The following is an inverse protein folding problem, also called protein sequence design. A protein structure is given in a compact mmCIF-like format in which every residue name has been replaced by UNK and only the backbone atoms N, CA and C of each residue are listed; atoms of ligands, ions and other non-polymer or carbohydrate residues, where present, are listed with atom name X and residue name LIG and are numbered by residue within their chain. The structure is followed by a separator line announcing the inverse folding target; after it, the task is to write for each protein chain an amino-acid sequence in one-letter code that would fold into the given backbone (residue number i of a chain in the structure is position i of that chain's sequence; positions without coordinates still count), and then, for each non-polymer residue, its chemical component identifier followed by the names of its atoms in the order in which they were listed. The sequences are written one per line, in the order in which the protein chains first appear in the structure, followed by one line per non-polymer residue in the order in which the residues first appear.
data_IF_779292457314
#
_entry.id   IF_779292457314
#
_cell.length_a   1.000
_cell.length_b   1.000
_cell.length_c   1.000
_cell.angle_alpha   90.00
_cell.angle_beta   90.00
_cell.angle_gamma   90.00
#
_symmetry.space_group_name_H-M   'P 1'
#
loop_
_entity.id
_entity.type
_entity.pdbx_description
1 polymer ?
#
# COMPACT_ATOMS: atom_id res chain seq x y z
N UNK A 1 0.15 -19.58 2.41
CA UNK A 1 1.17 -18.69 3.01
C UNK A 1 1.88 -17.84 2.19
N UNK A 2 2.64 -16.84 2.44
CA UNK A 2 3.44 -16.15 2.06
C UNK A 2 4.75 -16.11 2.67
N UNK A 3 6.14 -16.39 1.73
CA UNK A 3 7.59 -16.65 1.81
C UNK A 3 8.32 -15.17 1.17
N UNK A 4 9.44 -15.21 1.92
CA UNK A 4 10.49 -13.56 1.51
C UNK A 4 11.43 -14.19 1.50
N UNK A 5 12.65 -14.51 0.08
CA UNK A 5 13.84 -14.62 -0.16
C UNK A 5 14.77 -13.32 0.10
N UNK A 6 14.32 -12.75 0.33
CA UNK A 6 15.20 -11.49 -0.01
C UNK A 6 14.73 -9.97 1.30
N UNK A 7 15.96 -9.43 1.99
CA UNK A 7 15.34 -8.38 2.25
C UNK A 7 14.43 -7.49 1.62
N UNK A 8 13.12 -6.99 1.45
CA UNK A 8 12.30 -6.14 0.84
C UNK A 8 12.75 -4.58 2.07
N UNK A 9 12.92 -3.47 0.96
CA UNK A 9 12.83 -2.37 1.46
C UNK A 9 10.92 -1.98 0.95
N UNK A 10 10.04 -2.13 1.90
CA UNK A 10 8.48 -2.42 1.68
C UNK A 10 7.78 -3.31 2.89
N UNK A 11 6.58 -2.97 2.24
CA UNK A 11 5.48 -4.33 3.60
C UNK A 11 4.72 -4.51 2.83
N UNK A 12 4.49 -6.25 2.62
CA UNK A 12 2.87 -6.74 2.26
C UNK A 12 2.07 -7.43 3.41
N UNK A 13 0.92 -6.94 2.78
CA UNK A 13 0.29 -7.89 3.64
C UNK A 13 -1.05 -8.26 2.61
N UNK A 14 -1.28 -10.08 3.16
CA UNK A 14 -2.30 -10.76 2.06
C UNK A 14 -3.74 -11.37 3.48
N UNK A 15 -4.68 -11.40 2.59
CA UNK A 15 -5.61 -11.68 3.10
C UNK A 15 -6.41 -12.82 2.17
N UNK A 16 -6.96 -13.83 2.28
CA UNK A 16 -8.31 -14.20 0.78
C UNK A 16 -9.91 -13.87 1.42
N UNK A 17 -10.89 -13.94 0.49
CA UNK A 17 -12.12 -13.98 0.41
C UNK A 17 -12.83 -14.39 -0.44
N UNK A 18 -14.11 -15.42 -0.27
CA UNK A 18 -14.96 -15.88 -0.91
C UNK A 18 -15.86 -14.57 -1.51
N UNK A 19 -15.95 -15.12 -2.83
CA UNK A 19 -17.19 -13.98 -3.47
C UNK A 19 -18.03 -14.90 -3.88
N UNK A 20 -19.06 -14.66 -3.12
CA UNK A 20 -20.18 -15.25 -3.30
C UNK A 20 -21.24 -14.81 -4.92
N UNK A 21 -21.63 -15.46 -5.12
CA UNK A 21 -23.17 -15.23 -6.46
C UNK A 21 -23.76 -13.92 -6.19
N UNK A 22 -23.79 -12.92 -7.12
CA UNK A 22 -24.36 -11.88 -6.98
C UNK A 22 -23.79 -10.68 -5.87
N UNK A 23 -22.22 -10.56 -6.17
CA UNK A 23 -21.27 -9.25 -5.66
C UNK A 23 -21.35 -8.75 -6.34
N UNK A 24 -21.89 -7.43 -5.70
CA UNK A 24 -22.31 -6.02 -6.47
C UNK A 24 -22.09 -5.18 -5.85
N UNK A 25 -21.10 -4.21 -6.42
CA UNK A 25 -21.11 -2.89 -6.06
C UNK A 25 -22.12 -1.90 -5.52
N UNK A 26 -22.15 -0.86 -4.49
CA UNK A 26 -23.27 -0.33 -4.61
C UNK A 26 -23.05 0.76 -4.98
N UNK A 27 -24.44 1.62 -5.23
CA UNK A 27 -24.59 2.71 -6.40
C UNK A 27 -23.31 3.83 -6.15
N UNK A 28 -23.00 4.26 -4.42
CA UNK A 28 -22.30 5.24 -4.18
C UNK A 28 -21.07 4.58 -4.53
N UNK A 29 -20.54 3.43 -4.23
CA UNK A 29 -18.89 2.28 -5.03
C UNK A 29 -18.99 3.15 -6.76
N UNK A 30 -20.14 2.66 -7.36
CA UNK A 30 -20.16 2.76 -8.71
C UNK A 30 -19.73 3.95 -8.89
N UNK A 31 -20.44 5.39 -8.49
CA UNK A 31 -20.13 6.47 -8.75
C UNK A 31 -18.97 7.30 -8.16
N UNK A 32 -18.49 6.69 -7.45
CA UNK A 32 -17.18 6.83 -6.75
C UNK A 32 -16.00 6.38 -7.79
N UNK A 33 -16.30 5.23 -8.32
CA UNK A 33 -15.54 4.57 -9.26
C UNK A 33 -15.43 4.95 -10.67
N UNK A 34 -16.65 5.73 -10.87
CA UNK A 34 -16.69 6.59 -12.13
C UNK A 34 -15.92 7.65 -12.24
N UNK A 35 -16.08 8.77 -10.82
CA UNK A 35 -15.61 10.02 -10.51
C UNK A 35 -14.16 10.09 -10.59
N UNK A 36 -13.59 9.10 -10.33
CA UNK A 36 -11.57 8.80 -10.46
C UNK A 36 -11.24 8.14 -11.39
N UNK A 37 -12.56 8.26 -12.68
CA UNK A 37 -11.99 7.65 -14.16
C UNK A 37 -11.62 5.62 -14.13
N UNK A 38 -12.05 5.30 -13.10
CA UNK A 38 -12.04 3.78 -13.24
C UNK A 38 -12.13 3.33 -14.13
N UNK A 39 -10.88 2.22 -14.55
CA UNK A 39 -11.27 1.41 -16.29
C UNK A 39 -11.66 -0.02 -15.56
N UNK A 40 -11.40 -0.05 -14.37
CA UNK A 40 -11.70 -1.51 -14.05
C UNK A 40 -13.03 -2.74 -13.96
N UNK A 41 -12.93 -3.37 -14.53
CA UNK A 41 -13.91 -4.51 -15.40
C UNK A 41 -15.39 -4.88 -13.84
N UNK A 42 -14.30 -5.41 -13.12
CA UNK A 42 -15.21 -6.07 -11.99
C UNK A 42 -15.25 -5.64 -10.99
N UNK A 43 -16.74 -5.78 -10.21
CA UNK A 43 -16.82 -5.17 -8.94
C UNK A 43 -15.97 -4.87 -7.84
N UNK A 44 -14.98 -6.29 -8.12
CA UNK A 44 -14.08 -6.14 -6.74
C UNK A 44 -12.52 -5.15 -7.02
N UNK A 45 -12.38 -5.35 -8.21
CA UNK A 45 -11.32 -4.02 -8.83
C UNK A 45 -11.58 -2.81 -8.71
N UNK A 46 -12.93 -2.48 -8.93
CA UNK A 46 -13.67 -0.80 -9.07
C UNK A 46 -13.58 -1.03 -6.80
N UNK A 47 -13.83 -1.36 -6.41
CA UNK A 47 -13.68 -1.36 -4.93
C UNK A 47 -12.30 -1.33 -4.68
N UNK A 48 -11.26 -2.17 -4.82
CA UNK A 48 -9.83 -2.03 -4.54
C UNK A 48 -9.06 -0.74 -4.98
N UNK A 49 -9.29 -0.25 -6.30
CA UNK A 49 -9.05 0.75 -6.78
C UNK A 49 -9.85 2.15 -6.21
N UNK A 50 -10.93 1.88 -5.29
CA UNK A 50 -11.91 3.56 -4.83
C UNK A 50 -10.92 3.34 -3.42
N UNK A 51 -10.54 1.93 -2.85
CA UNK A 51 -10.07 1.87 -1.67
C UNK A 51 -8.43 2.56 -1.66
N UNK A 52 -7.96 2.48 -2.77
CA UNK A 52 -6.39 2.80 -2.88
C UNK A 52 -6.18 3.87 -3.38
N UNK A 53 -7.82 4.59 -4.24
CA UNK A 53 -7.44 5.97 -3.80
C UNK A 53 -7.89 7.20 -3.02
N UNK A 54 -8.47 6.49 -2.07
CA UNK A 54 -9.14 6.99 -0.65
C UNK A 54 -7.91 6.69 0.56
N UNK A 55 -7.46 5.59 0.50
CA UNK A 55 -6.18 5.47 1.76
C UNK A 55 -5.17 5.28 1.25
N UNK A 56 -4.82 5.56 0.00
CA UNK A 56 -3.43 5.09 -0.38
C UNK A 56 -2.82 4.30 -0.50
N UNK A 57 -3.15 3.17 0.23
CA UNK A 57 -2.77 1.64 0.39
C UNK A 57 -2.86 1.58 -1.69
N UNK A 58 -1.44 0.98 -2.15
CA UNK A 58 -2.17 -0.16 -3.29
C UNK A 58 -2.54 -1.34 -2.79
N UNK A 59 -3.90 -1.68 -3.53
CA UNK A 59 -4.47 -2.82 -3.70
C UNK A 59 -3.96 -3.66 -4.83
N UNK A 60 -4.21 -5.03 -5.29
CA UNK A 60 -4.07 -5.84 -5.94
C UNK A 60 -4.86 -7.12 -5.52
N UNK A 61 -5.84 -7.62 -6.53
CA UNK A 61 -6.23 -8.93 -6.37
C UNK A 61 -6.00 -10.38 -7.00
N UNK A 62 -5.34 -11.25 -6.50
CA UNK A 62 -5.50 -12.28 -7.43
C UNK A 62 -6.35 -13.67 -7.27
N UNK A 63 -7.00 -14.38 -8.11
CA UNK A 63 -7.70 -15.34 -8.53
C UNK A 63 -6.94 -16.39 -8.29
N UNK A 64 -7.64 -17.23 -7.27
CA UNK A 64 -7.36 -18.77 -6.51
C UNK A 64 -6.73 -19.66 -7.30
N UNK A 65 -8.26 -19.23 -8.31
CA UNK A 65 -8.16 -20.68 -9.50
C UNK A 65 -7.62 -20.69 -10.80
N UNK A 66 -7.22 -19.25 -10.61
CA UNK A 66 -6.19 -19.40 -11.78
C UNK A 66 -4.54 -19.94 -10.84
N UNK A 67 -4.83 -19.36 -10.08
CA UNK A 67 -2.91 -19.96 -9.85
C UNK A 67 -3.45 -21.41 -9.00
N UNK A 68 -4.51 -22.11 -8.43
CA UNK A 68 -4.14 -23.63 -7.92
C UNK A 68 -4.90 -24.28 -8.59
N UNK A 69 -4.38 -25.69 -8.86
CA UNK A 69 -5.07 -26.77 -9.32
C UNK A 69 -6.19 -27.50 -9.03
N UNK A 70 -6.67 -26.89 -7.93
CA UNK A 70 -8.13 -27.44 -7.20
C UNK A 70 -8.40 -26.31 -6.09
N UNK A 71 -9.57 -26.71 -6.15
CA UNK A 71 -10.29 -25.08 -4.96
C UNK A 71 -9.69 -25.51 -3.54
N UNK A 72 -9.29 -26.58 -3.55
CA UNK A 72 -8.42 -26.83 -1.56
C UNK A 72 -7.18 -26.97 -1.92
N UNK A 73 -6.56 -26.66 -2.60
CA UNK A 73 -5.05 -26.11 -3.00
C UNK A 73 -4.28 -24.75 -2.03
N UNK A 74 -3.98 -25.23 -1.04
CA UNK A 74 -3.41 -24.07 -0.41
C UNK A 74 -2.15 -23.25 -1.18
N UNK A 75 -2.29 -21.84 -1.63
CA UNK A 75 -1.43 -20.91 -1.71
C UNK A 75 -0.26 -20.91 -1.62
N UNK A 76 0.95 -20.74 -2.42
CA UNK A 76 2.18 -20.54 -1.55
C UNK A 76 2.64 -19.07 -2.44
N UNK A 77 2.70 -17.71 -1.80
CA UNK A 77 3.11 -16.81 -2.67
C UNK A 77 4.86 -16.55 -2.30
N UNK A 78 5.52 -16.27 -2.93
CA UNK A 78 7.02 -16.03 -2.68
C UNK A 78 7.31 -14.23 -3.05
N UNK A 79 7.68 -14.08 -2.19
CA UNK A 79 8.39 -12.38 -2.82
C UNK A 79 9.57 -12.72 -3.37
N UNK A 80 10.13 -12.39 -4.15
CA UNK A 80 11.53 -12.67 -4.89
C UNK A 80 12.30 -10.98 -5.21
N UNK A 81 13.41 -10.86 -5.02
CA UNK A 81 14.07 -9.78 -5.50
C UNK A 81 14.42 -9.99 -7.21
N UNK A 82 14.36 -9.30 -8.10
CA UNK A 82 14.52 -9.67 -9.54
C UNK A 82 16.01 -8.98 -9.85
N UNK A 83 16.30 -9.15 -11.24
CA UNK A 83 17.90 -9.07 -12.14
C UNK A 83 17.95 -7.09 -11.96
N UNK A 84 16.42 -6.54 -12.01
CA UNK A 84 16.25 -5.45 -12.06
C UNK A 84 16.47 -4.79 -10.79
N UNK A 85 16.57 -5.23 -9.76
CA UNK A 85 16.29 -4.52 -8.21
C UNK A 85 14.53 -4.28 -7.73
N UNK A 86 14.24 -4.90 -8.85
CA UNK A 86 12.41 -4.75 -8.20
C UNK A 86 11.60 -6.25 -7.48
N UNK A 87 10.75 -6.05 -6.82
CA UNK A 87 10.41 -6.91 -6.22
C UNK A 87 9.33 -8.15 -6.91
N UNK A 88 9.27 -9.02 -7.13
CA UNK A 88 8.39 -10.18 -8.21
C UNK A 88 7.53 -10.49 -6.77
N UNK A 89 6.25 -10.77 -7.21
CA UNK A 89 5.69 -11.68 -6.11
C UNK A 89 5.43 -13.20 -7.28
N UNK A 90 5.29 -13.88 -6.82
CA UNK A 90 5.40 -14.92 -7.18
C UNK A 90 4.08 -15.94 -6.81
N UNK A 91 3.94 -17.43 -7.42
CA UNK A 91 3.24 -18.76 -7.23
C UNK A 91 4.16 -19.40 -7.62
N UNK A 92 4.66 -20.37 -7.63
CA UNK A 92 5.73 -21.44 -7.93
C UNK A 92 6.66 -20.62 -8.78
N UNK A 93 6.81 -21.05 -10.12
CA UNK A 93 8.01 -20.09 -11.19
C UNK A 93 7.22 -19.05 -11.51
N UNK A 94 6.14 -19.12 -11.60
CA UNK A 94 5.06 -17.69 -11.82
C UNK A 94 4.90 -16.52 -11.71
N UNK A 95 5.65 -15.73 -12.38
CA UNK A 95 5.47 -14.31 -11.63
C UNK A 95 4.07 -14.17 -11.81
N UNK A 96 3.37 -12.88 -10.90
CA UNK A 96 1.87 -12.60 -11.11
C UNK A 96 1.95 -11.39 -11.17
N UNK A 97 2.94 -10.71 -10.19
CA UNK A 97 2.93 -9.03 -10.27
C UNK A 97 4.49 -8.43 -9.82
N UNK A 98 5.17 -7.23 -10.13
CA UNK A 98 5.99 -6.45 -9.83
C UNK A 98 5.33 -5.64 -8.61
N UNK A 99 5.96 -5.80 -7.57
CA UNK A 99 5.41 -5.17 -6.39
C UNK A 99 5.31 -2.93 -6.70
N UNK A 100 4.44 -2.53 -6.88
CA UNK A 100 4.44 -1.41 -6.90
C UNK A 100 4.47 -0.73 -8.14
N UNK A 101 4.62 -1.41 -9.37
CA UNK A 101 4.85 -1.61 -10.90
C UNK A 101 3.82 -2.34 -11.34
N UNK A 102 3.52 -3.46 -11.92
CA UNK A 102 2.60 -3.89 -12.56
C UNK A 102 1.72 -5.10 -11.94
N UNK A 103 0.93 -5.51 -12.66
CA UNK A 103 0.09 -7.20 -12.14
C UNK A 103 -0.25 -7.53 -13.67
N UNK A 104 0.56 -9.02 -13.59
CA UNK A 104 -0.24 -9.84 -14.89
C UNK A 104 -1.49 -10.05 -14.99
N UNK A 105 -1.64 -9.66 -16.33
CA UNK A 105 -3.37 -10.40 -16.67
C UNK A 105 -4.24 -11.65 -15.76
N UNK A 106 -2.73 -12.45 -16.55
CA UNK A 106 -3.38 -13.53 -16.24
C UNK A 106 -4.00 -14.04 -14.78
N UNK A 107 -3.33 -13.82 -14.00
CA UNK A 107 -3.28 -13.59 -12.55
C UNK A 107 -4.34 -12.93 -11.83
N UNK A 108 -4.96 -11.91 -12.48
CA UNK A 108 -6.04 -10.72 -12.17
C UNK A 108 -7.25 -11.49 -11.97
N UNK A 109 -8.26 -11.32 -10.96
CA UNK A 109 -9.60 -11.95 -10.76
C UNK A 109 -10.36 -11.47 -12.49
N UNK A 110 -11.82 -11.85 -12.13
CA UNK A 110 -12.37 -11.72 -12.97
C UNK A 110 -13.70 -11.56 -12.52
N UNK A 111 -15.20 -11.64 -13.41
CA UNK A 111 -16.19 -12.28 -13.01
C UNK A 111 -17.13 -13.29 -12.68
N UNK A 112 -16.04 -14.34 -13.01
CA UNK A 112 -16.18 -16.01 -12.60
C UNK A 112 -15.36 -16.30 -11.26
N UNK A 113 -14.52 -15.00 -11.05
CA UNK A 113 -13.76 -15.62 -9.20
C UNK A 113 -14.35 -15.85 -8.33
N UNK A 114 -14.27 -16.90 -7.49
CA UNK A 114 -14.67 -17.17 -6.92
C UNK A 114 -14.08 -17.25 -5.25
N UNK A 115 -12.97 -17.15 -5.59
CA UNK A 115 -11.68 -16.68 -4.09
C UNK A 115 -11.06 -16.01 -5.08
N UNK A 116 -10.31 -14.35 -4.56
CA UNK A 116 -9.42 -13.73 -4.46
C UNK A 116 -8.14 -13.77 -3.17
N UNK A 117 -7.32 -13.70 -3.57
CA UNK A 117 -6.17 -13.11 -2.69
C UNK A 117 -6.04 -11.61 -2.74
N UNK A 118 -5.93 -10.91 -2.18
CA UNK A 118 -6.35 -9.75 -1.82
C UNK A 118 -4.67 -9.38 -1.23
N UNK A 119 -3.81 -8.44 -1.86
CA UNK A 119 -2.59 -7.82 -1.57
C UNK A 119 -2.97 -6.38 -1.04
N UNK A 120 -2.53 -6.03 -0.27
CA UNK A 120 -2.01 -4.64 0.03
C UNK A 120 -0.30 -4.33 -0.07
N UNK A 121 0.20 -3.89 -0.47
CA UNK A 121 1.95 -3.81 -0.90
C UNK A 121 1.79 -2.21 -0.30
N UNK A 122 3.03 -1.83 0.06
CA UNK A 122 4.39 -0.63 -0.06
C UNK A 122 5.45 -0.96 -0.23
N UNK A 123 6.07 -0.03 -1.20
CA UNK A 123 7.13 -0.29 -1.84
C UNK A 123 7.78 1.54 -1.57
N UNK A 124 9.64 1.06 -1.24
CA UNK A 124 9.64 2.62 -0.80
C UNK A 124 9.71 3.56 -2.41
N UNK A 125 9.69 4.66 -2.62
CA UNK A 125 9.24 5.52 -3.65
C UNK A 125 10.70 5.23 -4.30
N UNK A 126 11.79 5.85 -3.74
CA UNK A 126 12.83 6.07 -4.45
C UNK A 126 13.14 4.42 -5.27
N UNK A 127 13.23 3.53 -4.29
CA UNK A 127 13.76 2.29 -4.99
C UNK A 127 12.67 2.24 -6.07
N UNK A 128 11.57 2.53 -6.38
CA UNK A 128 10.30 2.23 -7.47
C UNK A 128 11.03 3.33 -8.56
N UNK A 129 11.25 4.48 -8.07
CA UNK A 129 11.87 5.57 -9.47
C UNK A 129 13.32 5.06 -9.89
N UNK A 130 13.95 4.99 -9.12
CA UNK A 130 15.39 4.00 -9.34
C UNK A 130 15.10 3.00 -10.73
N UNK A 131 14.10 1.90 -10.32
CA UNK A 131 14.16 0.85 -11.24
C UNK A 131 13.53 1.40 -12.44
N UNK A 132 12.40 2.00 -12.15
CA UNK A 132 11.98 3.02 -13.55
C UNK A 132 12.71 3.86 -14.44
N UNK A 133 13.72 4.54 -13.69
CA UNK A 133 14.56 4.98 -14.51
C UNK A 133 15.47 4.24 -15.58
N UNK A 134 15.88 2.73 -14.74
CA UNK A 134 17.04 2.00 -15.44
C UNK A 134 16.46 1.30 -16.28
N UNK A 135 15.38 1.11 -16.22
CA UNK A 135 14.79 -0.05 -16.94
C UNK A 135 13.11 0.59 -17.39
N UNK A 136 13.41 1.61 -18.68
CA UNK A 136 12.14 2.00 -19.56
C UNK A 136 11.63 1.21 -20.23
N UNK A 137 11.57 -0.48 -20.90
CA UNK A 137 10.60 -1.15 -20.79
C UNK A 137 9.84 -2.03 -19.96
N UNK A 138 9.71 -1.75 -19.21
CA UNK A 138 9.20 -2.66 -17.80
C UNK A 138 7.90 -1.70 -18.38
N UNK A 139 6.82 -3.07 -18.37
CA UNK A 139 4.76 -2.77 -18.46
C UNK A 139 4.81 -2.27 -17.10
N UNK A 140 3.81 -1.10 -17.20
CA UNK A 140 3.45 -0.49 -16.08
C UNK A 140 2.07 -0.26 -15.93
N UNK A 141 1.63 -0.65 -14.72
CA UNK A 141 0.09 -0.06 -14.31
C UNK A 141 -0.35 0.97 -14.09
N UNK A 142 -2.17 1.58 -13.13
CA UNK A 142 -1.95 2.80 -13.64
C UNK A 142 -1.56 3.06 -11.51
N UNK A 143 -0.82 2.33 -11.11
CA UNK A 143 -0.20 2.64 -9.76
C UNK A 143 1.17 3.06 -9.72
N UNK A 144 1.66 2.40 -10.90
CA UNK A 144 3.43 2.81 -10.46
C UNK A 144 3.37 4.38 -10.75
N UNK A 145 2.49 5.19 -10.98
CA UNK A 145 2.52 6.48 -11.16
C UNK A 145 2.46 7.38 -9.36
N UNK A 146 1.52 6.53 -8.35
CA UNK A 146 1.43 7.07 -7.55
C UNK A 146 2.83 5.82 -6.47
N UNK A 147 2.92 5.16 -6.70
CA UNK A 147 4.13 3.73 -6.05
C UNK A 147 5.25 4.86 -5.64
N UNK A 148 5.53 5.37 -7.21
CA UNK A 148 6.98 6.58 -7.67
C UNK A 148 6.59 8.10 -6.71
N UNK A 149 5.38 8.30 -5.85
CA UNK A 149 5.50 9.52 -5.76
C UNK A 149 5.28 9.29 -3.46
N UNK A 150 4.96 7.98 -3.32
CA UNK A 150 4.80 7.37 -1.98
C UNK A 150 3.04 7.01 -1.95
N UNK A 151 3.01 5.59 -1.48
CA UNK A 151 1.78 5.15 -1.17
C UNK A 151 1.73 5.41 0.82
N UNK A 152 0.44 5.13 0.84
CA UNK A 152 0.42 4.56 2.71
C UNK A 152 1.18 3.28 3.13
N UNK A 153 1.75 3.67 4.16
CA UNK A 153 2.55 2.63 4.67
C UNK A 153 1.61 1.87 5.61
N UNK A 154 1.01 2.30 5.81
CA UNK A 154 0.12 1.86 7.09
C UNK A 154 -1.08 0.84 6.27
N UNK A 155 -0.57 -0.55 5.82
CA UNK A 155 -1.39 -1.83 5.20
C UNK A 155 -2.44 -1.91 6.50
N UNK A 156 -2.27 -2.39 7.67
CA UNK A 156 -3.21 -2.58 8.51
C UNK A 156 -4.34 -1.59 8.37
N UNK A 157 -4.09 -0.46 8.53
CA UNK A 157 -5.45 0.50 8.63
C UNK A 157 -6.35 0.31 7.43
N UNK A 158 -5.87 0.08 6.14
CA UNK A 158 -6.46 0.28 4.93
C UNK A 158 -7.26 -1.34 4.79
N UNK A 159 -6.36 -2.62 5.02
CA UNK A 159 -7.14 -4.13 5.32
C UNK A 159 -8.37 -4.08 6.06
N UNK A 160 -8.07 -2.74 7.41
CA UNK A 160 -9.20 -3.37 7.98
C UNK A 160 -10.78 -2.41 7.67
N UNK A 161 -10.31 -1.31 6.87
CA UNK A 161 -11.32 -0.68 6.05
C UNK A 161 -12.02 -1.35 5.27
N UNK A 162 -10.94 -2.47 4.36
CA UNK A 162 -11.56 -2.99 3.38
C UNK A 162 -12.82 -4.39 3.79
N UNK A 163 -12.06 -4.63 5.26
CA UNK A 163 -12.73 -6.01 6.03
C UNK A 163 -13.94 -5.60 6.22
N UNK A 164 -13.81 -4.33 7.06
CA UNK A 164 -14.85 -4.09 7.55
C UNK A 164 -16.20 -3.71 6.49
N UNK A 165 -15.50 -3.32 5.05
CA UNK A 165 -16.57 -3.77 4.23
C UNK A 165 -17.23 -4.69 3.74
N UNK A 166 -15.87 -5.52 3.37
CA UNK A 166 -16.61 -7.10 3.54
C UNK A 166 -17.45 -7.47 4.59
N UNK A 167 -17.17 -7.98 5.79
CA UNK A 167 -18.22 -8.31 6.70
C UNK A 167 -19.80 -7.34 6.65
N UNK A 168 -19.50 -6.42 5.87
CA UNK A 168 -21.36 -5.82 5.78
C UNK A 168 -21.60 -6.12 4.51
N UNK A 169 -21.19 -7.02 3.76
CA UNK A 169 -21.51 -7.49 2.67
C UNK A 169 -22.17 -9.25 2.87
N UNK A 170 -23.57 -9.56 2.31
CA UNK A 170 -23.40 -11.02 2.50
C UNK A 170 -22.95 -11.58 1.65
N UNK A 171 -22.38 -11.14 0.62
CA UNK A 171 -21.48 -12.02 -0.80
C UNK A 171 -20.19 -11.94 -0.78
N UNK A 172 -19.76 -11.72 0.06
CA UNK A 172 -18.36 -11.60 0.58
C UNK A 172 -17.86 -12.64 2.09
N UNK A 173 -17.40 -13.46 1.80
CA UNK A 173 -16.76 -13.76 3.01
C UNK A 173 -15.22 -13.63 3.44
N UNK A 174 -14.80 -13.07 4.11
CA UNK A 174 -13.28 -13.12 4.44
C UNK A 174 -13.32 -14.25 5.11
N UNK A 175 -11.74 -14.72 4.90
CA UNK A 175 -11.10 -15.43 5.68
C UNK A 175 -10.31 -15.26 6.44
N UNK A 176 -10.16 -16.12 7.71
CA UNK A 176 -9.26 -15.42 8.73
C UNK A 176 -7.94 -15.57 8.83
N UNK A 177 -7.27 -14.40 9.13
CA UNK A 177 -5.88 -14.62 9.29
C UNK A 177 -5.25 -13.46 8.52
N UNK A 178 -4.50 -12.79 8.71
CA UNK A 178 -3.50 -12.09 8.09
C UNK A 178 -2.18 -12.47 8.06
N UNK A 179 -1.63 -12.80 6.47
CA UNK A 179 -0.25 -12.92 6.03
C UNK A 179 0.18 -11.49 5.90
N UNK A 180 1.48 -11.40 6.34
CA UNK A 180 2.05 -9.89 6.89
C UNK A 180 3.54 -10.12 6.33
N UNK A 181 4.60 -9.26 5.81
CA UNK A 181 6.01 -9.24 5.59
C UNK A 181 6.47 -7.44 5.73
N UNK A 182 6.78 -7.51 6.75
CA UNK A 182 7.22 -5.66 6.63
C UNK A 182 8.90 -5.81 7.35
N UNK A 183 9.63 -4.96 6.77
CA UNK A 183 10.67 -4.36 7.36
C UNK A 183 10.32 -3.16 8.25
N UNK A 184 10.94 -3.43 9.87
CA UNK A 184 11.05 -2.39 9.95
C UNK A 184 11.51 -0.93 9.61
N UNK A 185 10.76 0.22 9.70
CA UNK A 185 11.52 1.04 9.25
C UNK A 185 11.29 2.35 10.32
N UNK A 186 12.81 2.71 10.51
CA UNK A 186 13.31 3.57 11.59
C UNK A 186 12.87 4.76 11.13
N UNK A 187 11.64 6.10 11.63
CA UNK A 187 11.41 7.31 11.16
C UNK A 187 12.42 7.68 11.13
N UNK A 188 12.63 9.07 10.40
CA UNK A 188 13.92 9.81 10.25
C UNK A 188 14.03 10.94 11.95
N UNK A 189 14.49 11.21 12.23
CA UNK A 189 14.80 12.42 13.27
C UNK A 189 15.51 13.85 12.51
N UNK A 190 14.59 14.81 12.69
CA UNK A 190 15.81 16.05 12.14
C UNK A 190 15.48 16.98 13.12
N UNK A 191 16.72 17.70 13.27
CA UNK A 191 16.97 18.61 14.92
C UNK A 191 16.54 20.25 13.67
N UNK A 192 16.24 21.02 14.74
CA UNK A 192 15.94 22.29 14.51
C UNK A 192 15.92 23.63 15.77
N UNK A 193 16.32 24.24 15.68
CA UNK A 193 16.34 25.61 16.25
C UNK A 193 14.81 26.50 16.59
N UNK A 194 14.35 27.16 17.18
CA UNK A 194 13.52 27.33 16.50
C UNK A 194 13.50 29.12 16.37
N UNK A 195 14.73 29.52 16.19
CA UNK A 195 15.38 30.97 15.42
C UNK A 195 15.62 30.31 14.41
N UNK A 196 15.77 29.21 14.00
CA UNK A 196 15.75 29.18 12.09
C UNK A 196 14.67 29.18 11.84
N UNK A 197 13.30 28.65 12.68
CA UNK A 197 12.07 28.68 11.46
C UNK A 197 11.56 30.02 11.81
N UNK A 198 11.76 31.15 13.11
CA UNK A 198 11.25 32.42 13.09
C UNK A 198 12.04 32.43 12.13
N UNK A 199 13.33 32.71 11.71
CA UNK A 199 14.22 33.41 10.44
C UNK A 199 13.61 32.98 9.44
N UNK A 200 13.55 31.67 8.87
CA UNK A 200 12.86 31.32 7.21
C UNK A 200 11.16 31.64 7.15
N UNK A 201 10.78 31.95 8.31
CA UNK A 201 9.20 32.71 7.91
C UNK A 201 9.26 34.29 8.41
N UNK A 202 10.17 34.72 8.61
CA UNK A 202 10.47 36.23 8.91
C UNK A 202 9.28 37.04 10.20
N UNK A 203 9.04 35.48 11.22
CA UNK A 203 8.06 36.34 12.42
C UNK A 203 8.72 35.31 13.38
N UNK A 204 8.50 35.66 14.37
CA UNK A 204 9.23 35.15 15.63
C UNK A 204 8.12 34.02 16.65
N UNK A 205 8.44 32.82 16.30
CA UNK A 205 7.58 31.85 16.70
C UNK A 205 7.94 30.94 17.83
N UNK A 206 7.18 31.11 18.72
CA UNK A 206 8.03 30.11 20.02
C UNK A 206 8.03 28.18 19.78
N UNK A 207 9.13 28.26 20.74
CA UNK A 207 8.87 26.85 20.62
C UNK A 207 7.82 25.69 20.96
N UNK A 208 7.40 26.32 21.78
CA UNK A 208 6.01 25.76 22.22
C UNK A 208 5.17 25.92 20.94
N UNK A 209 4.89 26.74 20.36
CA UNK A 209 3.93 26.66 19.34
C UNK A 209 4.28 25.85 17.86
N UNK A 210 5.24 25.74 17.87
CA UNK A 210 6.42 25.14 16.99
C UNK A 210 5.64 23.39 17.48
N UNK A 211 6.35 23.25 17.97
CA UNK A 211 5.98 21.66 18.70
C UNK A 211 4.18 21.64 18.21
N UNK A 212 3.39 22.52 19.44
CA UNK A 212 2.16 22.02 19.20
C UNK A 212 1.78 21.65 17.79
N UNK A 213 1.97 22.59 16.29
CA UNK A 213 2.21 22.96 15.52
C UNK A 213 2.51 21.34 14.68
N UNK A 214 3.69 20.70 14.87
CA UNK A 214 4.05 19.48 14.57
C UNK A 214 3.82 18.34 15.34
N UNK A 215 3.03 18.14 15.92
CA UNK A 215 2.50 17.26 16.79
C UNK A 215 0.80 17.20 16.51
N UNK A 216 0.25 18.34 15.96
CA UNK A 216 -0.90 18.31 14.54
C UNK A 216 -0.98 17.60 14.10
N UNK A 217 0.41 17.63 13.04
CA UNK A 217 0.90 17.11 11.59
C UNK A 217 0.85 15.75 11.89
N UNK A 218 1.12 15.25 13.08
CA UNK A 218 1.45 13.64 13.04
C UNK A 218 3.24 13.34 13.69
N UNK A 219 3.52 13.90 13.79
CA UNK A 219 5.48 14.40 14.22
C UNK A 219 5.19 14.55 15.98
N UNK A 220 6.53 13.29 16.22
CA UNK A 220 6.17 13.00 17.29
C UNK A 220 7.66 14.05 17.73
N UNK A 221 7.44 14.50 18.56
CA UNK A 221 8.65 15.66 19.48
C UNK A 221 9.17 15.73 20.60
N UNK A 222 10.92 15.74 20.69
CA UNK A 222 11.31 16.04 21.59
C UNK A 222 11.59 17.31 21.96
N UNK A 223 12.68 17.76 22.97
CA UNK A 223 13.21 18.92 23.35
C UNK A 223 14.36 19.02 23.58
N UNK A 224 15.37 19.32 23.68
CA UNK A 224 16.16 19.69 24.85
C UNK A 224 15.25 20.04 25.98
N UNK A 225 16.25 20.28 27.23
CA UNK A 225 16.32 20.48 28.77
C UNK A 225 16.10 22.28 28.63
N UNK A 226 16.66 22.88 27.79
CA UNK A 226 16.71 24.23 27.24
C UNK A 226 15.84 24.97 26.61
N UNK A 227 14.74 24.00 25.48
CA UNK A 227 13.84 24.12 24.46
C UNK A 227 14.45 24.51 23.58
N UNK A 228 15.95 25.05 23.39
CA UNK A 228 16.53 25.84 22.33
C UNK A 228 16.21 24.89 20.88
N UNK A 229 16.47 23.97 21.44
CA UNK A 229 16.88 22.83 20.29
C UNK A 229 15.21 21.52 20.49
N UNK A 230 14.43 21.94 18.89
CA UNK A 230 13.17 20.55 18.90
C UNK A 230 14.09 19.56 18.04
N UNK A 231 13.55 18.05 18.35
CA UNK A 231 13.67 17.02 17.41
C UNK A 231 12.36 16.22 16.74
N UNK A 232 11.70 16.26 15.61
CA UNK A 232 10.83 15.93 15.02
C UNK A 232 11.17 14.83 14.55
N UNK A 233 10.47 13.54 14.21
CA UNK A 233 10.47 12.10 14.46
C UNK A 233 9.46 12.77 13.09
N UNK A 234 9.75 11.95 11.93
CA UNK A 234 8.38 12.20 10.73
C UNK A 234 7.61 10.97 10.81
N UNK A 235 6.59 11.72 10.27
CA UNK A 235 5.92 10.01 10.07
C UNK A 235 5.89 9.35 8.78
N UNK A 236 5.94 8.16 9.00
CA UNK A 236 6.09 7.56 7.89
C UNK A 236 5.66 7.17 6.42
N UNK A 237 4.47 8.44 6.51
CA UNK A 237 3.49 8.70 5.25
C UNK A 237 4.38 9.99 4.46
N UNK A 238 5.22 10.71 5.43
CA UNK A 238 5.85 11.78 4.76
C UNK A 238 7.19 11.88 3.94
N UNK A 239 6.71 11.30 2.70
CA UNK A 239 7.77 11.15 1.63
C UNK A 239 8.39 12.29 1.15
N UNK A 240 7.78 13.38 1.54
CA UNK A 240 8.74 14.96 1.20
C UNK A 240 9.25 15.40 1.72
N UNK A 241 10.05 14.84 2.90
CA UNK A 241 10.80 15.12 4.14
C UNK A 241 12.15 14.08 4.37
#
# INVERSE_FOLDING_TARGET
SVHCEALINGAFAYRAIEIGEGFKESLKLALRAALIGSQKTTNLERLLECLTHYTGVIFRAYDHGKLASSSDEKIALTIKKLENGAYGIHCGDRLLSIAGISQNDDARVDENSKIAIIEASYIEPNLISEILGNNKDIKKDEFAYRSTRGSEPNLNYAMNILFNIFTKNNNITPYSGTQQVQLSREPIAIGFGSSEISAMIGMTISSTDIARILKKLGFEISATSDNEQIYAKVPLWRHDI
#
